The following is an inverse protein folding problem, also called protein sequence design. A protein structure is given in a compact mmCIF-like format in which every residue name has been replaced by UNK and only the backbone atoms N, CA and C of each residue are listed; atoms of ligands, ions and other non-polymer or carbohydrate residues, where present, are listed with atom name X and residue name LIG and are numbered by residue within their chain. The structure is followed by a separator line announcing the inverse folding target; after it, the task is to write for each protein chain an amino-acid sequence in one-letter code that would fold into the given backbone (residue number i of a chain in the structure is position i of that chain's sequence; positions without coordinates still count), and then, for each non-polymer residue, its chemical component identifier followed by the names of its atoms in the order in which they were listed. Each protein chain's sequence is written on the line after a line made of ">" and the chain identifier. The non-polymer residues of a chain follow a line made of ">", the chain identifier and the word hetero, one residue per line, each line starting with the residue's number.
data_IF_595899327713
#
_entry.id   IF_595899327713
#
_cell.length_a   1.000
_cell.length_b   1.000
_cell.length_c   1.000
_cell.angle_alpha   90.00
_cell.angle_beta   90.00
_cell.angle_gamma   90.00
#
_symmetry.space_group_name_H-M   'P 1'
#
loop_
_entity.id
_entity.type
_entity.pdbx_description
1 polymer ?
#
# COMPACT_ATOMS: atom_id res chain seq x y z
N UNK A 1 6.22 -22.48 6.69
CA UNK A 1 5.40 -21.49 6.22
C UNK A 1 4.42 -21.76 5.58
N UNK A 2 2.67 -21.69 6.61
CA UNK A 2 1.69 -21.73 6.05
C UNK A 2 1.07 -21.22 4.66
N UNK A 3 1.58 -21.40 3.93
CA UNK A 3 0.77 -21.06 2.14
C UNK A 3 -0.54 -20.80 2.57
N UNK A 4 -1.08 -19.74 2.66
CA UNK A 4 -2.69 -19.66 2.11
C UNK A 4 -2.80 -20.37 0.68
N UNK A 5 -3.91 -20.88 0.53
CA UNK A 5 -4.86 -21.15 -0.74
C UNK A 5 -4.78 -19.59 -1.73
N UNK A 6 -3.64 -19.72 -2.64
CA UNK A 6 -3.32 -18.09 -3.50
C UNK A 6 -3.71 -19.24 -4.81
N UNK A 7 -4.26 -18.45 -5.37
CA UNK A 7 -4.98 -18.87 -6.56
C UNK A 7 -4.64 -17.27 -7.51
N UNK A 8 -3.26 -17.56 -8.18
CA UNK A 8 -2.86 -16.58 -9.56
C UNK A 8 -3.80 -16.37 -10.41
N UNK A 9 -3.85 -15.15 -10.73
CA UNK A 9 -5.28 -14.94 -11.84
C UNK A 9 -4.77 -13.49 -12.16
N UNK A 10 -5.32 -13.23 -13.67
CA UNK A 10 -4.86 -11.97 -14.27
C UNK A 10 -5.51 -10.71 -14.08
N UNK A 11 -4.79 -9.53 -13.16
CA UNK A 11 -5.39 -8.26 -13.57
C UNK A 11 -6.43 -8.43 -14.59
N UNK A 12 -6.65 -8.76 -15.72
CA UNK A 12 -7.75 -8.46 -16.90
C UNK A 12 -8.66 -9.52 -16.48
N UNK A 13 -8.65 -10.27 -15.41
CA UNK A 13 -9.63 -11.39 -15.66
C UNK A 13 -10.65 -10.98 -13.90
N UNK A 14 -10.00 -9.71 -13.46
CA UNK A 14 -10.45 -9.03 -12.36
C UNK A 14 -11.78 -7.87 -12.41
N UNK A 15 -13.27 -8.24 -12.11
CA UNK A 15 -13.81 -7.23 -12.82
C UNK A 15 -13.23 -5.59 -12.17
N UNK A 16 -13.88 -4.71 -13.10
CA UNK A 16 -12.59 -3.53 -12.94
C UNK A 16 -13.55 -2.75 -11.51
N UNK A 17 -14.68 -2.89 -11.44
CA UNK A 17 -15.40 -2.50 -10.22
C UNK A 17 -14.87 -3.27 -8.77
N UNK A 18 -14.26 -4.55 -8.71
CA UNK A 18 -13.57 -4.72 -7.66
C UNK A 18 -12.04 -3.86 -7.47
N UNK A 19 -11.36 -3.64 -8.70
CA UNK A 19 -10.09 -3.56 -9.03
C UNK A 19 -10.34 -2.04 -8.26
N UNK A 20 -11.38 -1.07 -8.50
CA UNK A 20 -11.91 0.34 -7.95
C UNK A 20 -12.16 0.30 -6.61
N UNK A 21 -13.28 -0.89 -6.18
CA UNK A 21 -13.15 -0.39 -4.75
C UNK A 21 -12.12 -0.59 -4.13
N UNK A 22 -10.96 -1.39 -4.55
CA UNK A 22 -9.81 -2.05 -3.41
C UNK A 22 -9.19 -0.59 -3.82
N UNK A 23 -8.70 0.08 -4.34
CA UNK A 23 -7.64 1.30 -4.51
C UNK A 23 -8.95 2.08 -4.28
N UNK A 24 -9.90 2.17 -4.17
CA UNK A 24 -10.85 3.45 -3.18
C UNK A 24 -10.16 3.15 -1.50
N UNK A 25 -10.29 2.40 -1.38
CA UNK A 25 -10.17 1.64 0.22
C UNK A 25 -9.10 1.79 0.28
N UNK A 26 -8.37 1.32 -0.32
CA UNK A 26 -6.70 1.06 0.31
C UNK A 26 -6.05 2.10 -0.07
N UNK A 27 -5.80 2.92 -1.19
CA UNK A 27 -5.72 3.51 -1.45
C UNK A 27 -5.80 5.11 -2.86
N UNK A 28 -7.08 5.45 -2.20
CA UNK A 28 -7.57 6.39 -3.02
C UNK A 28 -6.46 6.95 -4.39
N UNK A 29 -5.28 7.44 -4.38
CA UNK A 29 -4.57 8.25 -5.01
C UNK A 29 -3.26 7.47 -5.96
N UNK A 30 -3.92 6.08 -5.36
CA UNK A 30 -2.63 5.20 -6.46
C UNK A 30 -2.25 5.16 -7.78
N UNK A 31 -3.26 5.73 -8.63
CA UNK A 31 -2.27 5.52 -9.93
C UNK A 31 -1.59 6.99 -10.51
N UNK A 32 -1.79 8.05 -9.10
CA UNK A 32 -0.81 9.22 -9.06
C UNK A 32 0.40 9.30 -7.57
N UNK A 33 0.26 8.95 -7.23
CA UNK A 33 1.20 8.60 -5.95
C UNK A 33 2.48 8.10 -6.56
N UNK A 34 3.28 8.68 -5.79
CA UNK A 34 4.85 7.94 -5.98
C UNK A 34 5.38 7.38 -5.37
N UNK A 35 4.32 6.06 -5.24
CA UNK A 35 4.66 4.79 -4.37
C UNK A 35 4.15 5.45 -2.50
N UNK A 36 4.20 6.37 -2.41
CA UNK A 36 3.73 6.39 -1.07
C UNK A 36 2.50 7.84 -0.78
N UNK A 37 1.87 8.39 0.15
CA UNK A 37 0.75 9.58 0.21
C UNK A 37 1.12 10.33 0.77
N UNK A 38 1.81 11.80 0.64
CA UNK A 38 1.90 12.34 1.95
C UNK A 38 0.52 12.87 2.83
N UNK A 39 -0.88 12.91 1.81
CA UNK A 39 -2.06 13.72 1.83
C UNK A 39 -2.49 12.53 3.11
N UNK A 40 -2.42 11.40 2.63
CA UNK A 40 -2.87 10.24 3.63
C UNK A 40 -2.19 10.45 4.70
N UNK A 41 -1.18 10.14 5.00
CA UNK A 41 0.01 10.29 5.72
C UNK A 41 -0.44 11.69 6.81
N UNK A 42 -0.54 12.29 6.84
CA UNK A 42 -0.74 13.49 7.36
C UNK A 42 -2.70 13.33 7.90
N UNK A 43 -3.20 13.49 6.98
CA UNK A 43 -4.97 13.27 7.03
C UNK A 43 -5.01 12.06 8.29
N UNK A 44 -4.04 10.97 7.96
CA UNK A 44 -4.36 9.68 9.58
C UNK A 44 -3.63 10.34 10.63
N UNK A 45 -2.59 10.96 10.45
CA UNK A 45 -1.79 11.36 11.55
C UNK A 45 -3.14 12.39 12.46
N UNK A 46 -3.73 13.61 11.68
CA UNK A 46 -4.38 14.70 11.84
C UNK A 46 -5.96 13.72 13.07
N UNK A 47 -6.77 12.25 11.97
CA UNK A 47 -7.58 11.27 12.44
C UNK A 47 -7.42 10.53 13.53
N UNK A 48 -5.87 10.63 14.27
CA UNK A 48 -5.58 9.35 14.76
C UNK A 48 -5.43 10.28 16.50
N UNK A 49 -4.71 11.47 15.84
CA UNK A 49 -4.37 12.56 17.05
C UNK A 49 -5.84 12.98 17.52
N UNK A 50 -6.80 13.37 17.08
CA UNK A 50 -8.03 13.97 17.20
C UNK A 50 -8.88 12.97 17.65
N UNK A 51 -8.83 11.50 17.51
CA UNK A 51 -9.39 10.65 17.58
C UNK A 51 -8.77 9.93 19.46
N UNK A 52 -7.72 10.34 19.80
CA UNK A 52 -6.99 9.81 20.83
C UNK A 52 -6.52 8.07 20.28
N UNK A 53 -6.65 7.72 19.39
CA UNK A 53 -6.67 5.85 19.09
C UNK A 53 -6.58 6.20 17.20
N UNK A 54 -5.84 4.68 16.94
CA UNK A 54 -5.23 4.18 15.68
C UNK A 54 -7.15 4.58 15.09
N UNK A 55 -7.70 4.88 14.06
CA UNK A 55 -8.39 4.75 13.33
C UNK A 55 -8.50 5.14 12.07
N UNK A 56 -7.18 5.31 11.51
CA UNK A 56 -7.28 5.58 9.83
C UNK A 56 -5.58 5.43 9.94
N UNK A 57 -5.65 4.55 8.64
CA UNK A 57 -3.99 4.23 7.81
C UNK A 57 -3.53 5.04 6.94
N UNK A 58 -2.43 5.04 6.45
CA UNK A 58 -1.99 5.73 5.60
C UNK A 58 -0.49 5.16 4.62
N UNK A 59 -0.90 3.32 4.50
CA UNK A 59 -0.28 2.78 3.92
C UNK A 59 -0.60 2.65 2.18
N UNK A 60 0.10 3.10 1.74
CA UNK A 60 -0.26 2.92 -0.30
C UNK A 60 -0.24 0.83 -0.23
N UNK A 61 -0.67 0.73 -1.87
CA UNK A 61 -0.60 -0.55 -2.06
C UNK A 61 0.82 -0.89 -2.25
N UNK A 62 1.77 -0.08 -3.23
CA UNK A 62 2.78 -0.26 -3.05
C UNK A 62 3.76 -0.21 -1.77
N UNK A 63 3.61 0.20 -0.83
CA UNK A 63 4.53 0.08 0.81
C UNK A 63 3.85 -1.45 1.09
N UNK A 64 2.38 -1.58 1.00
CA UNK A 64 2.10 -3.15 1.67
C UNK A 64 3.33 -4.21 0.69
N UNK A 65 3.38 -4.22 -0.27
CA UNK A 65 4.31 -5.02 -1.54
C UNK A 65 5.52 -5.00 -1.28
N UNK A 66 6.16 -3.52 -0.29
CA UNK A 66 7.58 -3.72 -0.51
C UNK A 66 7.29 -3.82 0.84
N UNK A 67 6.46 -3.84 1.76
CA UNK A 67 6.75 -4.61 3.45
C UNK A 67 6.46 -6.11 3.28
N UNK A 68 5.72 -6.49 2.55
CA UNK A 68 5.78 -8.45 2.48
C UNK A 68 6.58 -8.70 1.58
N UNK A 69 6.85 -8.27 0.36
CA UNK A 69 7.41 -9.36 -0.75
C UNK A 69 8.58 -8.98 -0.70
N UNK A 70 9.50 -7.36 -0.70
CA UNK A 70 10.73 -7.01 -0.60
C UNK A 70 11.35 -7.17 0.83
N UNK A 71 10.86 -6.30 1.64
CA UNK A 71 11.88 -6.22 3.08
C UNK A 71 10.93 -7.78 4.06
N UNK A 72 10.20 -8.81 3.72
CA UNK A 72 9.36 -9.46 4.71
C UNK A 72 9.79 -9.06 5.89
N UNK A 73 9.24 -8.32 6.52
CA UNK A 73 9.52 -7.39 7.71
C UNK A 73 8.00 -6.98 7.99
N UNK A 74 7.70 -7.21 9.46
CA UNK A 74 6.24 -6.94 9.81
C UNK A 74 6.34 -6.36 11.03
N UNK A 75 7.54 -6.00 11.62
CA UNK A 75 7.83 -5.16 12.97
C UNK A 75 7.13 -4.03 12.81
N UNK A 76 6.60 -3.69 13.64
CA UNK A 76 5.89 -2.09 14.19
C UNK A 76 6.64 -1.23 14.62
N UNK A 77 8.09 -0.89 13.72
CA UNK A 77 8.63 0.18 14.41
C UNK A 77 9.09 1.39 13.29
N UNK A 78 9.12 2.97 13.50
CA UNK A 78 9.19 4.09 12.40
C UNK A 78 10.08 3.64 11.75
N UNK A 79 11.11 3.08 11.64
CA UNK A 79 12.56 3.57 11.09
C UNK A 79 12.25 1.99 10.00
N UNK A 80 11.55 0.69 10.02
CA UNK A 80 11.17 -0.01 9.03
C UNK A 80 10.11 0.98 8.23
N UNK A 81 9.54 1.79 8.78
CA UNK A 81 8.42 2.00 8.08
C UNK A 81 9.19 3.07 6.88
N UNK A 82 9.66 3.90 7.71
CA UNK A 82 10.48 4.69 6.35
C UNK A 82 11.39 4.04 5.15
N UNK A 83 12.32 3.08 5.51
CA UNK A 83 12.59 2.07 4.76
C UNK A 83 11.46 1.39 3.81
N UNK A 84 10.39 1.05 4.56
CA UNK A 84 9.15 0.81 3.64
C UNK A 84 8.81 1.93 2.68
N UNK A 85 8.84 2.71 3.26
CA UNK A 85 8.69 4.41 1.91
C UNK A 85 9.74 4.25 0.77
N UNK A 86 10.75 4.21 1.54
CA UNK A 86 11.90 4.34 0.09
C UNK A 86 11.72 3.34 -0.25
N UNK A 87 11.79 2.42 -0.41
CA UNK A 87 11.76 1.02 -1.15
C UNK A 87 10.63 1.17 -1.79
N UNK A 88 9.18 1.18 -1.52
CA UNK A 88 7.83 1.41 -2.19
C UNK A 88 8.00 2.89 -2.97
N UNK A 89 8.66 3.52 -2.90
CA UNK A 89 9.02 4.87 -3.86
C UNK A 89 9.86 4.59 -4.97
N UNK A 90 11.21 3.34 -4.97
CA UNK A 90 11.81 2.66 -6.05
C UNK A 90 11.13 1.92 -6.93
N UNK A 91 10.24 1.12 -6.35
CA UNK A 91 9.08 0.48 -6.81
C UNK A 91 8.05 1.11 -7.64
N UNK A 92 7.87 2.36 -7.34
CA UNK A 92 6.80 3.09 -7.90
C UNK A 92 7.74 4.00 -9.35
N UNK A 93 8.87 4.04 -9.37
CA UNK A 93 9.58 4.50 -9.77
C UNK A 93 10.21 3.37 -11.04
N UNK A 94 10.35 2.77 -11.11
CA UNK A 94 10.80 1.29 -11.64
C UNK A 94 9.53 0.38 -12.45
N UNK A 95 8.42 0.30 -12.24
CA UNK A 95 7.25 -0.09 -12.32
C UNK A 95 5.98 0.90 -12.75
N UNK A 96 5.26 0.61 -13.64
CA UNK A 96 3.91 1.11 -13.65
C UNK A 96 3.05 0.92 -12.88
N UNK A 97 1.80 1.44 -12.86
CA UNK A 97 0.80 1.06 -11.80
C UNK A 97 -0.07 0.02 -11.82
N UNK A 98 0.41 -0.48 -13.04
CA UNK A 98 -1.00 -1.99 -14.03
C UNK A 98 0.46 -2.77 -13.44
N UNK A 99 1.15 -2.77 -13.78
CA UNK A 99 1.97 -3.94 -12.91
C UNK A 99 2.37 -4.17 -11.52
N UNK A 100 2.12 -2.79 -10.72
CA UNK A 100 1.99 -3.17 -9.15
C UNK A 100 0.81 -3.45 -8.81
N UNK A 101 -0.28 -3.90 -9.87
CA UNK A 101 -1.82 -4.23 -9.19
C UNK A 101 -1.75 -6.15 -9.83
N UNK A 102 -0.92 -6.29 -10.30
CA UNK A 102 -0.64 -7.66 -10.84
C UNK A 102 -0.02 -8.50 -10.02
#
# INVERSE_FOLDING_TARGET
>A
ASGGARTTVRLSDIAPEVLHAVVSIENERFFSDPGWDPIAIVRAFLDNLTSGQIVSGASTITQQIARRLVMQDNTASAERKLQEIVIAAEIARTYDKEFILE
#
